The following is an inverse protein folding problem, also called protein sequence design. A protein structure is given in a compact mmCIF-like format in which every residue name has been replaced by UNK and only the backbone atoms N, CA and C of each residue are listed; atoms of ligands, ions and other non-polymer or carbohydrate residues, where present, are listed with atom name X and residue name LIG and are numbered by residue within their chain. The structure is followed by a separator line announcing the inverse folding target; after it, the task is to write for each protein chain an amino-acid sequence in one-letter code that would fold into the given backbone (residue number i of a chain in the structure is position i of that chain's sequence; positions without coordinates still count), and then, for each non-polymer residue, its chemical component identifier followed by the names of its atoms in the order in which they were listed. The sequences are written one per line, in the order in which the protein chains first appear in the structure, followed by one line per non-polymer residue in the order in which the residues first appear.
data_IF_605644671631
#
_entry.id   IF_605644671631
#
_cell.length_a   1.000
_cell.length_b   1.000
_cell.length_c   1.000
_cell.angle_alpha   90.00
_cell.angle_beta   90.00
_cell.angle_gamma   90.00
#
_symmetry.space_group_name_H-M   'P 1'
#
loop_
_entity.id
_entity.type
_entity.pdbx_description
1 polymer ?
#
# COMPACT_ATOMS: atom_id res chain seq x y z
N UNK A 1 -23.53 -54.61 41.32
CA UNK A 1 -24.04 -53.56 40.69
C UNK A 1 -23.76 -52.46 41.19
N UNK A 2 -23.04 -51.42 41.16
CA UNK A 2 -23.16 -50.02 41.64
C UNK A 2 -22.54 -49.27 40.66
N UNK A 3 -22.36 -47.99 40.55
CA UNK A 3 -22.09 -47.52 38.69
C UNK A 3 -20.72 -46.92 38.76
N UNK A 4 -20.36 -46.48 37.85
CA UNK A 4 -19.13 -45.81 37.91
C UNK A 4 -19.39 -44.32 37.28
N UNK A 5 -19.64 -43.27 38.26
CA UNK A 5 -19.34 -41.62 37.55
C UNK A 5 -18.54 -41.27 36.93
N UNK A 6 -17.76 -41.66 35.89
CA UNK A 6 -16.74 -40.91 35.07
C UNK A 6 -17.13 -39.31 35.01
N UNK A 7 -16.93 -38.27 35.47
CA UNK A 7 -17.14 -36.72 35.29
C UNK A 7 -16.10 -36.36 34.22
N UNK A 8 -16.64 -36.21 33.17
CA UNK A 8 -15.49 -36.18 32.18
C UNK A 8 -15.45 -34.45 32.66
N UNK A 9 -14.23 -33.86 32.88
CA UNK A 9 -14.16 -32.02 32.72
C UNK A 9 -13.70 -31.77 31.39
N UNK A 10 -14.55 -31.59 30.25
CA UNK A 10 -14.47 -30.86 29.27
C UNK A 10 -13.41 -29.64 29.58
N UNK A 11 -12.65 -29.55 29.64
CA UNK A 11 -11.61 -28.42 29.74
C UNK A 11 -11.52 -27.93 28.09
N UNK A 12 -12.52 -26.75 28.07
CA UNK A 12 -12.43 -26.57 26.59
C UNK A 12 -11.23 -25.28 26.53
N UNK A 13 -10.18 -25.66 25.59
CA UNK A 13 -9.14 -24.79 25.46
C UNK A 13 -9.69 -24.10 24.38
N UNK A 14 -10.38 -22.39 24.32
CA UNK A 14 -10.30 -21.70 23.85
C UNK A 14 -8.76 -20.79 23.34
N UNK A 15 -8.18 -21.27 22.41
CA UNK A 15 -6.87 -21.16 21.96
C UNK A 15 -7.43 -20.14 20.60
N UNK A 16 -7.11 -18.79 20.85
CA UNK A 16 -6.47 -18.15 20.17
C UNK A 16 -6.93 -17.55 18.43
N UNK A 17 -7.78 -16.73 18.48
CA UNK A 17 -8.63 -15.58 17.81
C UNK A 17 -7.68 -14.41 18.12
N UNK A 18 -6.78 -14.13 18.53
CA UNK A 18 -6.54 -13.00 18.84
C UNK A 18 -5.33 -12.87 17.64
N UNK A 19 -6.18 -12.50 16.57
CA UNK A 19 -5.80 -12.91 15.21
C UNK A 19 -5.54 -11.73 14.76
N UNK A 20 -4.31 -11.21 14.73
CA UNK A 20 -3.71 -10.01 14.49
C UNK A 20 -4.35 -8.05 14.81
N UNK A 21 -5.42 -8.64 14.23
CA UNK A 21 -6.44 -7.13 15.22
C UNK A 21 -5.85 -6.45 16.04
N UNK A 22 -5.59 -7.19 17.47
CA UNK A 22 -5.20 -6.90 18.56
C UNK A 22 -3.89 -6.03 18.23
N UNK A 23 -2.92 -6.68 17.67
CA UNK A 23 -1.24 -6.31 17.19
C UNK A 23 -1.66 -5.31 16.47
N UNK A 24 -2.24 -5.10 15.29
CA UNK A 24 -2.39 -3.74 14.62
C UNK A 24 -3.31 -2.59 15.23
N UNK A 25 -4.14 -2.64 15.83
CA UNK A 25 -4.72 -1.86 17.00
C UNK A 25 -3.29 -1.45 17.88
N UNK A 26 -3.32 -2.57 18.35
CA UNK A 26 -1.70 -1.73 19.60
C UNK A 26 -0.36 -1.21 18.34
N UNK A 27 -0.31 -1.54 16.86
CA UNK A 27 0.82 -0.80 16.41
C UNK A 27 0.39 0.53 15.64
N UNK A 28 -1.32 0.99 15.58
CA UNK A 28 -1.49 1.85 15.31
C UNK A 28 -1.84 3.07 16.44
N UNK A 29 -1.74 2.51 17.59
CA UNK A 29 -1.99 3.53 18.68
C UNK A 29 -0.48 3.90 18.98
N UNK A 30 0.69 3.18 19.03
CA UNK A 30 2.29 3.60 18.96
C UNK A 30 2.73 4.41 17.58
N UNK A 31 1.99 4.93 16.59
CA UNK A 31 1.86 5.41 16.39
C UNK A 31 1.05 6.51 15.94
N UNK A 32 0.45 7.04 16.80
CA UNK A 32 -0.08 8.21 17.05
C UNK A 32 0.26 8.94 17.52
N UNK A 33 -0.13 10.57 17.18
CA UNK A 33 0.55 11.22 18.16
C UNK A 33 -0.11 11.71 19.50
N UNK A 34 -0.91 11.25 19.58
CA UNK A 34 -1.57 10.94 20.80
C UNK A 34 -1.88 9.29 21.45
N UNK A 35 -1.33 9.05 22.23
CA UNK A 35 -1.77 7.59 22.54
C UNK A 35 -2.52 7.30 23.61
N UNK A 36 -3.29 8.34 24.58
CA UNK A 36 -4.23 8.53 25.33
C UNK A 36 -5.92 8.54 24.66
N UNK A 37 -6.61 7.74 25.02
CA UNK A 37 -7.94 7.68 25.07
C UNK A 37 -8.19 6.87 24.02
N UNK A 38 -7.36 6.07 23.16
CA UNK A 38 -8.14 5.62 21.48
C UNK A 38 -9.01 4.65 21.93
N UNK A 39 -10.02 5.26 21.35
CA UNK A 39 -11.09 4.43 20.97
C UNK A 39 -11.20 3.96 19.61
N UNK A 40 -11.44 2.62 19.21
CA UNK A 40 -11.45 1.91 18.20
C UNK A 40 -12.70 1.69 17.36
N UNK A 41 -13.54 2.39 16.77
CA UNK A 41 -15.06 2.03 16.10
C UNK A 41 -15.13 1.24 14.35
N UNK A 42 -15.89 0.48 14.13
CA UNK A 42 -15.85 -0.26 12.72
C UNK A 42 -15.27 -0.83 12.39
N UNK A 43 -14.65 -1.27 13.28
CA UNK A 43 -13.55 -2.54 13.00
C UNK A 43 -13.48 -3.89 12.19
N UNK A 44 -12.86 -3.54 11.32
CA UNK A 44 -12.97 -5.01 10.15
C UNK A 44 -11.99 -5.53 9.10
N UNK A 45 -12.04 -6.59 9.16
CA UNK A 45 -10.69 -7.13 8.82
C UNK A 45 -11.01 -7.70 6.68
N UNK A 46 -9.45 -7.54 6.11
CA UNK A 46 -9.94 -8.00 4.54
C UNK A 46 -8.90 -8.24 4.26
N UNK A 47 -9.19 -9.35 2.78
CA UNK A 47 -8.20 -10.11 2.33
C UNK A 47 -6.84 -9.40 2.63
N UNK A 48 -5.54 -10.36 2.50
CA UNK A 48 -4.47 -10.03 2.64
C UNK A 48 -4.38 -9.80 4.21
N UNK A 49 -4.79 -9.58 4.89
CA UNK A 49 -4.66 -9.36 6.29
C UNK A 49 -4.98 -8.03 7.08
N UNK A 50 -5.60 -7.54 6.16
CA UNK A 50 -5.58 -5.99 6.20
C UNK A 50 -7.09 -5.72 7.42
N UNK A 51 -6.56 -4.78 7.85
CA UNK A 51 -7.36 -4.15 8.97
C UNK A 51 -8.07 -2.70 9.09
N UNK A 52 -9.06 -2.11 9.15
CA UNK A 52 -9.34 -0.88 8.77
C UNK A 52 -10.52 -0.29 10.16
N UNK A 53 -10.91 0.51 10.09
CA UNK A 53 -11.91 1.09 10.58
C UNK A 53 -11.38 2.99 10.94
N UNK A 54 -12.38 2.82 12.37
CA UNK A 54 -11.93 4.37 12.25
C UNK A 54 -11.67 4.64 14.00
N UNK A 55 -10.52 5.65 13.81
CA UNK A 55 -10.69 5.37 15.76
C UNK A 55 -11.22 7.20 16.50
N UNK A 56 -10.71 7.24 17.43
CA UNK A 56 -11.12 8.40 18.19
C UNK A 56 -10.28 8.48 19.12
N UNK A 57 -9.28 9.78 19.18
CA UNK A 57 -8.14 9.84 19.76
C UNK A 57 -8.11 11.24 20.43
N UNK A 58 -8.15 12.14 21.75
CA UNK A 58 -7.43 13.00 22.45
C UNK A 58 -6.49 13.76 21.32
N UNK A 59 -6.66 14.70 21.14
CA UNK A 59 -5.88 16.05 20.41
C UNK A 59 -5.16 16.68 21.08
N UNK A 60 -3.71 16.92 21.03
CA UNK A 60 -2.45 16.89 21.75
C UNK A 60 -2.70 18.44 22.81
N UNK A 61 -3.52 19.31 22.26
CA UNK A 61 -4.21 20.15 23.49
C UNK A 61 -4.41 19.81 24.63
N UNK A 62 -5.74 18.55 24.33
CA UNK A 62 -6.42 17.94 25.57
C UNK A 62 -7.57 18.30 25.48
N UNK A 63 -8.28 19.09 24.55
CA UNK A 63 -9.47 19.49 24.71
C UNK A 63 -10.51 19.40 23.78
N UNK A 64 -9.59 18.67 22.80
CA UNK A 64 -10.99 18.10 21.43
C UNK A 64 -10.48 16.63 21.22
N UNK A 65 -11.51 15.94 20.59
CA UNK A 65 -11.40 14.98 20.29
C UNK A 65 -11.02 14.61 18.25
N UNK A 66 -10.20 13.82 18.37
CA UNK A 66 -10.29 14.24 16.50
C UNK A 66 -10.83 12.54 15.70
N UNK A 67 -11.35 12.56 15.10
CA UNK A 67 -11.63 11.07 14.12
C UNK A 67 -10.78 10.89 13.40
N UNK A 68 -10.46 9.56 12.76
CA UNK A 68 -9.80 9.10 11.53
C UNK A 68 -9.66 8.21 11.47
N UNK A 69 -9.72 7.59 9.61
CA UNK A 69 -10.18 6.46 9.38
C UNK A 69 -8.57 6.04 9.52
N UNK A 70 -8.42 4.55 9.42
CA UNK A 70 -7.44 3.53 9.31
C UNK A 70 -6.89 2.83 8.60
N UNK A 71 -5.79 2.36 7.99
CA UNK A 71 -5.64 0.69 7.02
C UNK A 71 -4.16 0.44 7.77
N UNK A 72 -4.35 -0.20 8.00
CA UNK A 72 -3.40 -1.43 8.73
C UNK A 72 -3.07 -3.03 8.22
N UNK A 73 -1.48 -2.65 7.70
CA UNK A 73 -1.47 -4.07 6.79
C UNK A 73 -0.04 -5.14 7.71
N UNK A 74 0.73 -5.68 7.24
CA UNK A 74 1.51 -6.71 7.73
C UNK A 74 2.71 -5.71 8.06
N UNK A 75 2.91 -4.84 6.78
CA UNK A 75 4.27 -4.17 6.78
C UNK A 75 4.17 -2.78 7.33
N UNK A 76 2.76 -2.15 7.12
CA UNK A 76 2.38 -0.42 6.98
C UNK A 76 1.46 -0.29 7.91
N UNK A 77 1.06 0.83 8.34
CA UNK A 77 0.72 1.66 9.60
C UNK A 77 0.26 2.86 8.58
N UNK A 78 -1.05 3.54 8.02
CA UNK A 78 -1.66 4.22 7.22
C UNK A 78 -2.95 4.74 8.69
N UNK A 79 -2.03 5.98 9.15
CA UNK A 79 -3.32 6.83 10.52
C UNK A 79 -4.11 7.88 9.81
N UNK A 80 -3.97 8.13 8.93
CA UNK A 80 -4.53 9.01 7.68
C UNK A 80 -4.54 8.64 6.47
N UNK A 81 -4.92 7.44 6.21
CA UNK A 81 -4.99 6.85 4.72
C UNK A 81 -5.99 7.83 3.87
N UNK A 82 -5.39 7.63 2.30
CA UNK A 82 -6.45 8.38 1.64
C UNK A 82 -7.93 7.61 1.59
N UNK A 83 -8.57 8.82 0.37
CA UNK A 83 -9.86 7.63 0.27
C UNK A 83 -9.59 7.18 -1.13
N UNK A 84 -8.33 6.33 -1.70
CA UNK A 84 -8.30 5.46 -2.76
C UNK A 84 -8.06 4.11 -1.64
N UNK A 85 -7.13 4.31 -0.82
CA UNK A 85 -6.41 3.42 -0.08
C UNK A 85 -7.56 2.88 0.79
N UNK A 86 -8.40 3.45 1.24
CA UNK A 86 -9.83 2.84 1.93
C UNK A 86 -10.61 2.76 0.92
N UNK A 87 -10.60 2.76 -0.37
CA UNK A 87 -11.72 1.99 -1.26
C UNK A 87 -11.27 0.66 -1.27
N UNK A 88 -9.91 0.86 -1.80
CA UNK A 88 -9.28 -0.18 -1.91
C UNK A 88 -8.23 -1.98 -1.33
N UNK A 89 -8.01 -1.31 -0.69
CA UNK A 89 -7.91 -2.04 0.92
C UNK A 89 -8.46 -2.72 1.79
N UNK A 90 -9.81 -1.52 1.91
CA UNK A 90 -10.85 -1.95 2.78
C UNK A 90 -12.20 -3.00 2.12
N UNK A 91 -11.58 -3.82 0.83
CA UNK A 91 -12.68 -4.27 0.02
C UNK A 91 -12.50 -5.68 0.23
N UNK A 92 -13.60 -6.63 -0.03
CA UNK A 92 -13.47 -8.16 -0.20
C UNK A 92 -13.24 -8.26 -1.32
N UNK A 93 -13.53 -7.60 -2.53
CA UNK A 93 -12.45 -7.22 -3.77
C UNK A 93 -11.88 -6.51 -4.00
N UNK A 94 -10.43 -6.61 -3.84
CA UNK A 94 -9.29 -5.25 -4.11
C UNK A 94 -9.50 -5.00 -5.49
N UNK A 95 -9.53 -6.19 -6.38
CA UNK A 95 -8.99 -6.08 -7.54
C UNK A 95 -10.45 -5.36 -8.14
N UNK A 96 -11.35 -5.72 -8.26
CA UNK A 96 -12.53 -4.80 -8.60
C UNK A 96 -12.45 -3.56 -7.93
N UNK A 97 -12.58 -3.46 -6.61
CA UNK A 97 -12.48 -2.18 -5.94
C UNK A 97 -11.20 -1.03 -6.65
N UNK A 98 -10.00 -1.55 -7.03
CA UNK A 98 -9.10 -1.02 -7.78
C UNK A 98 -9.65 -0.49 -9.20
N UNK A 99 -10.20 -1.22 -9.75
CA UNK A 99 -10.64 -0.96 -10.85
C UNK A 99 -11.57 0.16 -10.80
N UNK A 100 -12.58 -0.24 -10.17
CA UNK A 100 -14.01 0.80 -9.96
C UNK A 100 -13.65 2.21 -9.52
N UNK A 101 -12.48 2.29 -8.75
CA UNK A 101 -11.95 3.50 -8.13
C UNK A 101 -11.09 4.38 -8.93
N UNK A 102 -10.09 3.65 -9.43
CA UNK A 102 -9.03 4.66 -10.21
C UNK A 102 -9.44 3.57 -12.26
N UNK A 103 -9.75 3.31 -12.20
CA UNK A 103 -9.86 2.27 -13.81
C UNK A 103 -8.65 1.63 -14.09
N UNK A 104 -7.63 0.90 -12.83
CA UNK A 104 -6.68 0.74 -12.85
C UNK A 104 -6.95 -1.08 -12.69
N UNK A 105 -6.76 -1.93 -13.81
CA UNK A 105 -7.06 -3.46 -13.96
C UNK A 105 -6.45 -4.08 -14.91
N UNK A 106 -6.94 -5.28 -15.18
CA UNK A 106 -6.89 -6.32 -16.30
C UNK A 106 -8.11 -6.62 -16.62
N UNK A 107 -8.66 -5.95 -17.69
CA UNK A 107 -10.15 -6.99 -17.59
C UNK A 107 -10.02 -8.13 -18.40
N UNK A 108 -9.07 -8.19 -19.28
CA UNK A 108 -8.48 -9.67 -20.10
C UNK A 108 -7.92 -10.74 -19.14
N UNK A 109 -7.76 -10.17 -18.29
CA UNK A 109 -7.48 -10.92 -16.92
C UNK A 109 -5.64 -11.20 -16.75
N UNK A 110 -5.11 -10.44 -17.53
CA UNK A 110 -3.75 -10.36 -18.02
C UNK A 110 -2.75 -9.51 -17.04
N UNK A 111 -2.25 -9.97 -15.76
CA UNK A 111 -1.76 -9.16 -14.68
C UNK A 111 -0.48 -8.81 -15.07
N UNK A 112 0.20 -9.44 -15.84
CA UNK A 112 1.61 -9.44 -15.76
C UNK A 112 2.11 -8.11 -16.28
N UNK A 113 1.84 -7.12 -17.52
CA UNK A 113 1.92 -5.76 -17.61
C UNK A 113 2.26 -5.03 -16.02
N UNK A 114 0.89 -5.26 -15.23
CA UNK A 114 0.95 -4.39 -14.06
C UNK A 114 1.95 -4.95 -12.72
N UNK A 115 1.97 -5.66 -12.97
CA UNK A 115 3.19 -6.51 -12.01
C UNK A 115 4.58 -6.62 -12.59
N UNK A 116 4.91 -6.30 -13.51
CA UNK A 116 6.24 -5.61 -14.24
C UNK A 116 6.07 -4.23 -13.89
N UNK A 117 5.32 -3.56 -13.97
CA UNK A 117 5.09 -1.75 -14.06
C UNK A 117 5.03 -1.93 -12.46
N UNK A 118 5.02 -2.50 -11.44
CA UNK A 118 5.19 -2.03 -10.39
C UNK A 118 6.43 -2.35 -9.74
N UNK A 119 6.44 -3.63 -10.36
CA UNK A 119 8.52 -3.84 -10.21
C UNK A 119 9.10 -2.55 -10.52
N UNK A 120 9.20 -2.23 -11.98
CA UNK A 120 10.23 -1.35 -12.03
C UNK A 120 10.15 0.15 -11.52
N UNK A 121 8.65 0.37 -11.25
CA UNK A 121 8.49 1.69 -10.49
C UNK A 121 9.61 1.65 -8.95
N UNK A 122 8.91 0.82 -8.24
CA UNK A 122 9.93 0.59 -7.32
C UNK A 122 11.26 0.28 -7.78
N UNK A 123 11.76 -0.12 -8.11
CA UNK A 123 13.03 0.00 -8.71
C UNK A 123 13.70 1.44 -9.42
N UNK A 124 13.03 2.14 -9.73
CA UNK A 124 13.44 3.22 -10.09
C UNK A 124 13.52 4.23 -9.04
N UNK A 125 11.99 4.19 -8.51
CA UNK A 125 12.33 4.81 -6.99
C UNK A 125 13.62 4.52 -5.84
N UNK A 126 13.48 3.52 -5.77
CA UNK A 126 15.02 2.65 -5.13
C UNK A 126 15.90 3.13 -5.49
N UNK A 127 16.23 3.26 -7.22
CA UNK A 127 17.41 3.40 -7.60
C UNK A 127 17.87 5.35 -7.45
N UNK A 128 16.89 5.90 -7.44
CA UNK A 128 16.38 7.79 -7.40
C UNK A 128 16.98 7.59 -6.42
N UNK A 129 16.40 7.37 -5.11
CA UNK A 129 16.68 7.36 -3.65
C UNK A 129 18.55 7.28 -3.69
N UNK A 130 19.09 6.03 -4.03
CA UNK A 130 20.06 6.03 -3.95
C UNK A 130 21.26 7.02 -4.97
N UNK A 131 20.81 7.56 -6.12
CA UNK A 131 21.07 8.52 -6.66
C UNK A 131 21.66 9.69 -5.60
N UNK A 132 20.36 9.94 -5.31
CA UNK A 132 20.04 11.64 -4.25
C UNK A 132 20.60 11.42 -3.39
N UNK A 133 20.79 9.92 -2.37
CA UNK A 133 21.67 10.09 -1.57
C UNK A 133 23.37 10.16 -1.78
N UNK A 134 23.64 9.78 -3.17
CA UNK A 134 24.91 10.27 -3.21
C UNK A 134 25.47 11.19 -4.06
N UNK A 135 24.44 12.15 -4.69
CA UNK A 135 24.87 13.38 -5.25
C UNK A 135 24.01 14.65 -4.79
N UNK A 136 22.96 14.10 -3.75
CA UNK A 136 21.92 15.65 -3.14
C UNK A 136 21.50 16.30 -3.96
N UNK A 137 21.38 15.66 -4.89
CA UNK A 137 20.04 16.38 -6.23
C UNK A 137 19.33 15.01 -6.75
N UNK A 138 18.21 15.64 -7.25
CA UNK A 138 17.51 14.84 -8.11
C UNK A 138 18.23 14.27 -9.45
N UNK A 139 17.71 13.08 -10.06
CA UNK A 139 18.82 12.76 -11.42
C UNK A 139 17.55 14.18 -12.41
N UNK A 140 18.48 14.63 -13.38
CA UNK A 140 17.71 15.37 -14.23
C UNK A 140 16.67 14.43 -15.36
N UNK A 141 16.89 13.52 -15.48
CA UNK A 141 16.36 12.28 -16.52
C UNK A 141 16.72 10.92 -15.86
N UNK A 142 15.60 10.16 -16.13
CA UNK A 142 15.81 8.93 -15.40
C UNK A 142 16.92 7.79 -16.14
N UNK A 143 17.73 8.25 -17.45
CA UNK A 143 18.55 7.77 -17.98
C UNK A 143 20.12 8.27 -17.14
N UNK A 144 19.93 9.37 -16.44
CA UNK A 144 21.02 9.42 -15.71
C UNK A 144 21.66 8.78 -14.78
N UNK A 145 20.18 7.51 -14.08
CA UNK A 145 20.87 6.18 -13.27
C UNK A 145 21.13 5.11 -13.97
N UNK A 146 21.45 5.46 -14.98
CA UNK A 146 22.76 4.47 -15.69
C UNK A 146 24.08 5.15 -16.43
N UNK A 147 24.13 5.86 -15.60
CA UNK A 147 25.89 6.58 -15.43
C UNK A 147 26.84 5.84 -14.30
N UNK A 148 25.57 5.46 -13.48
CA UNK A 148 26.41 4.53 -12.49
C UNK A 148 25.45 3.24 -11.77
N UNK A 149 25.82 3.09 -10.59
CA UNK A 149 25.46 1.58 -10.18
C UNK A 149 24.24 1.96 -9.12
N UNK A 150 23.19 1.94 -9.39
CA UNK A 150 22.14 3.01 -9.27
C UNK A 150 21.08 1.54 -8.56
N UNK A 151 21.41 0.30 -9.35
CA UNK A 151 20.41 -1.13 -9.41
C UNK A 151 19.51 -0.79 -10.36
N UNK A 152 19.39 -0.20 -10.98
CA UNK A 152 18.38 -0.45 -12.31
C UNK A 152 19.21 -0.35 -14.10
N UNK A 153 18.58 -1.23 -14.77
CA UNK A 153 18.97 -1.19 -15.95
C UNK A 153 17.49 -0.21 -17.23
N UNK A 154 18.42 -0.18 -18.24
CA UNK A 154 17.86 0.02 -19.37
C UNK A 154 16.06 -0.90 -19.60
N UNK A 155 16.02 -1.95 -19.34
CA UNK A 155 15.09 -2.35 -19.57
C UNK A 155 13.74 -2.26 -18.30
N UNK A 156 14.55 -1.57 -17.20
CA UNK A 156 13.71 -1.18 -16.25
C UNK A 156 12.97 0.53 -16.23
N UNK A 157 13.57 1.09 -17.14
CA UNK A 157 13.24 2.61 -17.24
C UNK A 157 12.25 2.70 -18.56
N UNK A 158 11.89 0.93 -19.13
CA UNK A 158 10.89 1.46 -20.33
C UNK A 158 9.59 0.20 -19.71
N UNK A 159 8.35 1.15 -20.01
CA UNK A 159 7.19 0.84 -19.19
C UNK A 159 7.03 -0.73 -19.91
N UNK A 160 6.09 -1.57 -19.84
CA UNK A 160 5.70 -2.49 -20.02
C UNK A 160 4.93 -2.67 -21.95
N UNK A 161 5.12 -1.61 -22.13
CA UNK A 161 4.39 -1.20 -23.42
C UNK A 161 5.19 -0.69 -24.49
N UNK A 162 6.58 -0.68 -23.94
CA UNK A 162 7.92 -0.27 -24.75
C UNK A 162 7.85 1.55 -24.67
N UNK A 163 7.07 1.95 -23.66
CA UNK A 163 7.12 3.51 -23.49
C UNK A 163 8.09 3.64 -22.43
N UNK A 164 9.11 5.02 -22.17
CA UNK A 164 9.91 5.23 -21.06
C UNK A 164 8.49 5.92 -19.99
N UNK A 165 8.94 5.83 -18.72
CA UNK A 165 8.32 6.29 -17.83
C UNK A 165 8.58 7.70 -17.81
N UNK A 166 7.15 8.19 -17.67
CA UNK A 166 6.94 9.71 -17.02
C UNK A 166 8.03 9.92 -15.84
N UNK A 167 8.60 11.05 -15.58
CA UNK A 167 9.02 11.18 -14.55
C UNK A 167 9.49 13.02 -14.36
N UNK A 168 9.23 13.16 -13.20
CA UNK A 168 9.35 14.93 -13.54
C UNK A 168 10.01 15.20 -11.91
N UNK A 169 11.47 15.62 -11.88
CA UNK A 169 11.98 16.22 -10.71
C UNK A 169 10.99 17.45 -9.73
N UNK A 170 10.91 17.22 -8.66
CA UNK A 170 10.61 18.28 -7.80
C UNK A 170 11.31 19.07 -6.82
N UNK A 171 10.67 19.12 -5.67
CA UNK A 171 11.62 20.09 -4.71
C UNK A 171 12.40 19.03 -4.23
N UNK A 172 13.58 19.66 -3.92
CA UNK A 172 14.82 19.01 -3.06
C UNK A 172 15.37 19.78 -1.92
N UNK A 173 15.88 19.15 -1.13
CA UNK A 173 16.25 20.09 0.22
C UNK A 173 16.07 19.32 1.84
N UNK A 174 15.64 20.19 2.98
CA UNK A 174 15.85 19.54 3.56
C UNK A 174 14.50 18.38 4.33
N UNK A 175 14.04 18.40 3.45
CA UNK A 175 12.83 17.01 3.41
C UNK A 175 13.03 16.06 2.12
N UNK A 176 12.49 14.61 2.17
CA UNK A 176 12.55 13.87 1.55
C UNK A 176 12.42 14.53 0.06
N UNK A 177 12.74 13.82 -1.34
CA UNK A 177 12.93 14.23 -2.54
C UNK A 177 11.59 13.97 -3.35
N UNK A 178 11.29 15.33 -3.58
CA UNK A 178 9.78 14.87 -4.41
C UNK A 178 9.83 14.84 -5.72
N UNK A 179 9.37 13.81 -5.99
CA UNK A 179 9.40 14.00 -8.09
C UNK A 179 8.07 13.05 -8.54
N UNK A 180 7.48 12.86 -9.59
CA UNK A 180 6.41 12.67 -10.25
C UNK A 180 7.27 11.21 -10.86
N UNK A 181 6.38 9.96 -11.03
CA UNK A 181 7.14 8.54 -11.81
C UNK A 181 6.01 8.05 -12.13
N UNK A 182 5.56 7.23 -13.18
CA UNK A 182 4.52 6.53 -13.57
C UNK A 182 4.33 6.14 -15.51
N UNK A 183 3.44 5.52 -15.68
CA UNK A 183 2.99 5.39 -17.07
C UNK A 183 2.18 5.95 -17.75
N UNK A 184 1.72 6.57 -19.17
CA UNK A 184 0.23 6.63 -19.32
C UNK A 184 -0.24 5.29 -20.03
N UNK A 185 -0.23 3.99 -19.09
CA UNK A 185 -0.75 2.99 -19.99
C UNK A 185 -0.46 2.47 -21.08
N UNK A 186 -1.18 1.83 -21.93
CA UNK A 186 -0.52 0.92 -23.22
C UNK A 186 -1.08 2.09 -24.33
N UNK A 187 -1.94 2.60 -24.44
CA UNK A 187 -2.38 4.25 -25.21
C UNK A 187 -1.34 5.15 -25.38
N UNK A 188 -0.65 5.17 -23.86
CA UNK A 188 0.34 6.88 -24.15
C UNK A 188 -0.16 7.63 -24.12
N UNK A 189 -1.56 7.88 -23.47
CA UNK A 189 -2.33 9.47 -23.42
C UNK A 189 -2.93 9.32 -21.62
N UNK A 190 -2.98 10.30 -21.38
CA UNK A 190 -3.45 10.39 -19.71
C UNK A 190 -4.62 10.44 -20.30
N UNK A 191 -5.22 10.01 -19.18
CA UNK A 191 -6.76 8.95 -19.38
C UNK A 191 -6.85 7.30 -19.22
N UNK A 192 -7.76 6.98 -19.69
CA UNK A 192 -7.88 5.95 -20.12
C UNK A 192 -8.20 4.72 -18.71
N UNK A 193 -8.50 3.30 -19.19
CA UNK A 193 -8.77 2.36 -18.05
C UNK A 193 -8.07 0.55 -18.58
N UNK A 194 -8.60 0.07 -17.38
CA UNK A 194 -7.47 -1.48 -17.54
C UNK A 194 -6.52 -0.84 -17.96
N UNK A 195 -5.28 -1.72 -19.98
CA UNK A 195 -4.41 -1.73 -20.37
C UNK A 195 -4.15 -0.11 -20.07
N UNK A 196 -5.60 0.86 -20.66
CA UNK A 196 -4.72 1.83 -20.99
C UNK A 196 -5.02 3.13 -20.15
N UNK A 197 -4.90 2.88 -18.54
CA UNK A 197 -5.15 3.38 -17.57
C UNK A 197 -3.61 3.77 -17.13
N UNK A 198 -3.71 5.38 -16.71
CA UNK A 198 -2.47 6.28 -16.44
C UNK A 198 -2.51 5.33 -14.66
N UNK A 199 -0.97 5.06 -14.42
CA UNK A 199 -0.55 4.44 -13.38
C UNK A 199 0.53 5.33 -12.73
N UNK A 200 0.68 5.96 -11.49
CA UNK A 200 1.84 6.40 -11.00
C UNK A 200 2.09 5.77 -10.03
N UNK A 201 3.38 6.04 -9.65
CA UNK A 201 4.43 4.85 -8.38
C UNK A 201 3.33 5.21 -7.09
N UNK A 202 2.67 6.30 -6.52
CA UNK A 202 1.67 6.38 -5.20
C UNK A 202 0.82 5.32 -5.65
N UNK A 203 -0.03 4.44 -6.54
CA UNK A 203 -0.75 3.85 -6.69
C UNK A 203 0.41 2.50 -6.59
N UNK A 204 1.76 2.13 -6.48
CA UNK A 204 1.96 0.99 -6.58
C UNK A 204 2.10 0.08 -5.09
N UNK A 205 1.34 0.68 -3.97
CA UNK A 205 1.59 -0.11 -3.16
C UNK A 205 0.05 -0.54 -2.93
N UNK A 206 -0.86 -0.15 -3.82
CA UNK A 206 -2.29 -0.65 -4.06
C UNK A 206 -2.42 -2.19 -5.23
N UNK A 207 -1.17 -1.68 -5.81
CA UNK A 207 -0.94 -2.86 -7.11
C UNK A 207 -0.48 -4.00 -6.40
N UNK A 208 0.61 -3.78 -5.91
CA UNK A 208 1.10 -4.63 -4.64
C UNK A 208 -0.14 -5.45 -4.36
N UNK A 209 -1.00 -5.00 -3.35
CA UNK A 209 -2.04 -5.38 -2.54
C UNK A 209 -2.81 -6.24 -3.49
N UNK A 210 -3.31 -6.00 -4.58
CA UNK A 210 -4.19 -6.25 -5.59
C UNK A 210 -3.24 -7.53 -6.06
N UNK A 211 -2.05 -7.66 -6.38
CA UNK A 211 -1.49 -8.77 -7.55
C UNK A 211 -1.62 -9.92 -6.18
N UNK A 212 -1.53 -9.76 -5.07
CA UNK A 212 -1.29 -10.83 -4.00
C UNK A 212 -2.17 -11.49 -4.19
N UNK A 213 -3.53 -11.41 -4.81
CA UNK A 213 -4.74 -12.47 -5.37
C UNK A 213 -4.65 -12.51 -6.60
N UNK A 214 -4.46 -12.37 -7.18
CA UNK A 214 -4.60 -12.27 -8.94
C UNK A 214 -3.16 -12.52 -9.62
N UNK A 215 -1.64 -13.10 -9.10
CA UNK A 215 -1.07 -13.97 -9.47
C UNK A 215 -1.08 -15.15 -9.55
N UNK A 216 -1.98 -16.05 -9.65
CA UNK A 216 -2.46 -17.72 -9.49
C UNK A 216 -2.89 -18.04 -10.52
#
# INVERSE_FOLDING_TARGET
MLLRLFVLWIVGVLTGCASYTADYQNRLVRSLPNQREVTFNDTQTYPGKILCGSYTTLTGYGWNMRTGDFVVGESFIRSTPTADEVFVYCSKDPAAALYARLGIGAPDGNWAPLSKLRDDMLAIDEAINRYYDAVAVLPSTLDTLLEGDFGVSKDNLTDPWGRPYFYKGGLSGRTAPQYELGSLGADGVEGGQGADADIRKEQASLLDHVLGFVDH
#
